data_IF_223852800768
#
_entry.id   IF_223852800768
#
_cell.length_a   1.000
_cell.length_b   1.000
_cell.length_c   1.000
_cell.angle_alpha   90.00
_cell.angle_beta   90.00
_cell.angle_gamma   90.00
#
_symmetry.space_group_name_H-M   'P 1'
#
loop_
_entity.id
_entity.type
_entity.pdbx_description
1 polymer ?
#
# COMPACT_ATOMS: atom_id res chain seq x y z
N UNK A 1 -28.44 -27.05 -60.09
CA UNK A 1 -28.53 -26.35 -59.03
C UNK A 1 -27.21 -26.02 -58.31
N UNK A 2 -26.26 -25.04 -58.27
CA UNK A 2 -24.82 -25.41 -57.33
C UNK A 2 -25.19 -24.35 -56.68
N UNK A 3 -25.41 -24.50 -55.32
CA UNK A 3 -25.35 -24.15 -54.23
C UNK A 3 -24.09 -23.99 -54.22
N UNK A 4 -23.74 -22.10 -53.81
CA UNK A 4 -22.72 -21.45 -54.18
C UNK A 4 -21.99 -21.71 -52.61
N UNK A 5 -20.56 -22.11 -52.93
CA UNK A 5 -19.64 -22.50 -51.33
C UNK A 5 -19.53 -21.20 -51.06
N UNK A 6 -19.61 -20.04 -51.67
CA UNK A 6 -19.67 -18.37 -51.46
C UNK A 6 -20.73 -18.38 -49.85
N UNK A 7 -21.71 -18.78 -49.97
CA UNK A 7 -22.50 -18.31 -49.09
C UNK A 7 -22.12 -19.04 -48.02
N UNK A 8 -21.69 -20.59 -47.99
CA UNK A 8 -21.99 -20.94 -46.91
C UNK A 8 -20.01 -20.16 -45.61
N UNK A 9 -19.20 -19.94 -46.75
CA UNK A 9 -18.19 -18.95 -46.37
C UNK A 9 -18.44 -17.88 -45.60
N UNK A 10 -19.40 -16.93 -45.90
CA UNK A 10 -19.83 -15.77 -45.68
C UNK A 10 -20.43 -16.19 -44.17
N UNK A 11 -21.53 -17.12 -44.28
CA UNK A 11 -22.16 -17.37 -42.92
C UNK A 11 -21.55 -17.68 -41.70
N UNK A 12 -20.30 -19.09 -42.16
CA UNK A 12 -19.18 -19.04 -41.17
C UNK A 12 -18.78 -17.84 -40.99
N UNK A 13 -18.36 -16.98 -41.46
CA UNK A 13 -17.73 -15.54 -40.99
C UNK A 13 -18.17 -15.04 -40.00
N UNK A 14 -19.45 -14.44 -40.46
CA UNK A 14 -20.70 -14.04 -39.76
C UNK A 14 -20.31 -14.54 -38.34
N UNK A 15 -20.86 -15.82 -38.43
CA UNK A 15 -20.59 -16.87 -37.29
C UNK A 15 -19.54 -16.84 -36.45
N UNK A 16 -18.49 -16.94 -36.79
CA UNK A 16 -17.04 -16.55 -35.57
C UNK A 16 -16.83 -14.83 -35.41
N UNK A 17 -17.29 -14.19 -36.65
CA UNK A 17 -17.22 -12.43 -36.29
C UNK A 17 -18.36 -12.62 -35.17
N UNK A 18 -19.14 -12.95 -34.83
CA UNK A 18 -20.26 -12.87 -33.90
C UNK A 18 -19.84 -13.74 -32.46
N UNK A 19 -19.44 -14.58 -32.46
CA UNK A 19 -18.57 -15.14 -31.61
C UNK A 19 -17.69 -14.63 -30.81
N UNK A 20 -16.90 -14.23 -32.00
CA UNK A 20 -15.47 -13.33 -31.16
C UNK A 20 -16.10 -12.08 -30.34
N UNK A 21 -17.03 -11.18 -31.57
CA UNK A 21 -17.28 -9.98 -30.77
C UNK A 21 -18.31 -10.76 -29.23
N UNK A 22 -19.05 -11.58 -28.86
CA UNK A 22 -19.93 -12.14 -27.94
C UNK A 22 -18.63 -12.26 -26.53
N UNK A 23 -17.10 -13.28 -27.40
CA UNK A 23 -16.39 -13.46 -26.55
C UNK A 23 -15.28 -12.49 -26.43
N UNK A 24 -15.13 -11.19 -26.64
CA UNK A 24 -14.03 -10.21 -26.08
C UNK A 24 -14.53 -9.90 -25.15
N UNK A 25 -13.93 -10.48 -24.23
CA UNK A 25 -13.95 -9.54 -23.05
C UNK A 25 -13.07 -8.13 -22.72
N UNK A 26 -13.68 -7.35 -23.05
CA UNK A 26 -13.06 -5.86 -22.21
C UNK A 26 -11.83 -5.89 -21.70
N UNK A 27 -10.84 -6.49 -23.13
CA UNK A 27 -9.63 -6.28 -22.83
C UNK A 27 -9.03 -5.19 -22.86
N UNK A 28 -9.53 -3.95 -23.26
CA UNK A 28 -9.03 -2.64 -23.67
C UNK A 28 -9.26 -2.08 -21.85
N UNK A 29 -10.48 -2.49 -21.16
CA UNK A 29 -10.92 -1.62 -19.85
C UNK A 29 -9.78 -2.69 -18.29
N UNK A 30 -9.82 -4.29 -19.01
CA UNK A 30 -8.52 -4.35 -18.09
C UNK A 30 -7.41 -4.13 -18.08
N UNK A 31 -7.10 -3.82 -19.02
CA UNK A 31 -5.38 -3.35 -19.30
C UNK A 31 -5.57 -1.74 -18.63
N UNK A 32 -6.52 -1.65 -18.99
CA UNK A 32 -6.71 0.15 -18.43
C UNK A 32 -7.01 0.16 -16.85
N UNK A 33 -7.24 -0.77 -16.29
CA UNK A 33 -7.40 -0.71 -15.07
C UNK A 33 -5.92 -1.34 -14.35
N UNK A 34 -5.44 -2.75 -14.70
CA UNK A 34 -3.75 -2.72 -14.53
C UNK A 34 -3.12 -1.81 -14.77
N UNK A 35 -3.06 -0.60 -15.80
CA UNK A 35 -2.18 0.27 -15.88
C UNK A 35 -2.74 1.69 -14.78
N UNK A 36 -4.07 1.59 -14.78
CA UNK A 36 -4.16 2.59 -13.54
C UNK A 36 -3.73 2.42 -12.34
N UNK A 37 -3.84 0.53 -11.96
CA UNK A 37 -3.67 -0.13 -10.60
C UNK A 37 -2.27 -0.33 -10.43
N UNK A 38 -1.55 0.15 -11.59
CA UNK A 38 0.23 -0.11 -11.98
C UNK A 38 0.78 1.48 -11.45
N UNK A 39 0.40 2.42 -11.96
CA UNK A 39 0.46 3.81 -12.28
C UNK A 39 0.27 4.19 -9.91
N UNK A 40 -1.05 4.02 -8.99
CA UNK A 40 -1.75 4.04 -8.32
C UNK A 40 -0.33 3.58 -7.59
N UNK A 41 0.14 2.01 -7.70
CA UNK A 41 0.91 1.63 -6.76
C UNK A 41 2.60 2.22 -6.64
N UNK A 42 2.78 2.70 -8.38
CA UNK A 42 4.57 3.43 -8.44
C UNK A 42 3.99 5.20 -7.69
N UNK A 43 2.84 5.58 -7.97
CA UNK A 43 3.11 7.04 -6.94
C UNK A 43 2.82 6.68 -5.45
N UNK A 44 2.62 5.50 -5.22
CA UNK A 44 2.36 5.67 -3.57
C UNK A 44 4.10 4.69 -3.28
N UNK A 45 4.37 3.94 -3.77
CA UNK A 45 5.88 3.55 -3.35
C UNK A 45 7.41 4.93 -3.90
N UNK A 46 7.01 5.81 -4.78
CA UNK A 46 7.50 6.97 -5.15
C UNK A 46 7.59 7.98 -3.67
N UNK A 47 5.87 8.31 -3.18
CA UNK A 47 5.82 8.96 -2.08
C UNK A 47 6.22 8.60 -0.60
N UNK A 48 6.11 7.11 -0.37
CA UNK A 48 6.78 6.21 0.49
C UNK A 48 8.58 6.69 0.58
N UNK A 49 8.82 6.19 -0.16
CA UNK A 49 10.49 6.57 -0.61
C UNK A 49 11.06 7.83 -0.19
N UNK A 50 10.09 9.14 -0.83
CA UNK A 50 10.68 10.18 -0.72
C UNK A 50 10.34 10.87 1.23
N UNK A 51 9.32 9.92 1.63
CA UNK A 51 9.38 10.67 2.90
C UNK A 51 10.23 9.74 3.67
N UNK A 52 10.82 8.76 3.25
CA UNK A 52 11.58 7.98 3.97
C UNK A 52 13.41 8.61 3.78
N UNK A 53 13.59 8.83 2.82
CA UNK A 53 14.64 9.61 2.56
C UNK A 53 14.90 10.67 2.87
N UNK A 54 13.74 11.50 2.99
CA UNK A 54 13.88 12.82 3.33
C UNK A 54 13.61 12.73 5.22
N UNK A 55 13.06 11.76 5.84
CA UNK A 55 13.53 11.55 7.44
C UNK A 55 15.24 11.39 7.56
N UNK A 56 15.79 10.36 6.87
CA UNK A 56 17.19 10.10 6.90
C UNK A 56 17.82 11.38 6.73
N UNK A 57 17.83 12.34 5.54
CA UNK A 57 18.50 13.51 5.15
C UNK A 57 18.16 14.32 6.30
N UNK A 58 17.20 14.70 6.88
CA UNK A 58 16.96 15.42 7.84
C UNK A 58 17.15 15.27 9.14
N UNK A 59 17.44 14.05 9.48
CA UNK A 59 18.00 13.02 10.91
C UNK A 59 19.44 13.57 10.77
N UNK A 60 20.27 12.86 9.50
CA UNK A 60 21.55 13.13 9.45
C UNK A 60 21.94 14.75 9.08
N UNK A 61 21.59 15.76 8.85
CA UNK A 61 21.41 16.86 9.14
C UNK A 61 21.71 17.31 10.50
N UNK A 62 20.39 16.74 11.07
CA UNK A 62 20.31 17.44 12.76
C UNK A 62 21.69 16.92 13.03
N UNK A 63 21.99 15.38 13.06
CA UNK A 63 22.78 14.38 13.76
C UNK A 63 24.56 15.37 13.90
N UNK A 64 24.37 16.10 12.50
CA UNK A 64 25.70 16.69 12.00
C UNK A 64 25.71 17.90 12.60
N UNK A 65 24.60 18.59 12.84
CA UNK A 65 24.79 19.88 13.14
C UNK A 65 25.05 19.99 14.85
N UNK A 66 24.00 18.97 15.68
CA UNK A 66 24.44 18.46 16.52
C UNK A 66 25.92 18.52 16.94
N UNK A 67 26.42 17.44 16.38
CA UNK A 67 27.83 17.12 16.70
C UNK A 67 28.51 18.82 16.83
N UNK A 68 28.54 19.10 15.23
CA UNK A 68 29.41 20.72 15.17
C UNK A 68 29.61 21.89 16.33
N UNK A 69 27.63 21.83 16.58
CA UNK A 69 27.37 22.60 18.10
C UNK A 69 28.35 22.45 19.35
N UNK A 70 28.09 20.93 19.71
CA UNK A 70 28.76 20.34 20.48
C UNK A 70 30.07 20.38 20.54
N UNK A 71 31.19 20.13 19.37
CA UNK A 71 32.09 20.20 19.87
C UNK A 71 32.72 18.70 19.65
N UNK A 72 32.00 17.87 20.32
CA UNK A 72 32.28 16.02 20.52
C UNK A 72 32.41 16.04 19.04
N UNK A 73 33.37 14.80 19.23
CA UNK A 73 33.63 14.08 17.69
C UNK A 73 32.26 13.00 17.58
N UNK A 74 32.10 12.85 16.30
CA UNK A 74 30.78 11.73 15.50
C UNK A 74 29.92 11.02 16.66
N UNK A 75 29.86 11.32 18.08
CA UNK A 75 29.00 11.13 19.25
C UNK A 75 27.62 10.91 18.36
N UNK A 76 27.18 12.76 18.09
CA UNK A 76 25.91 12.78 18.23
C UNK A 76 25.17 11.59 16.98
N UNK A 77 26.04 12.06 15.91
CA UNK A 77 26.04 10.92 14.82
C UNK A 77 25.71 9.57 15.20
N UNK A 78 26.86 8.69 16.58
CA UNK A 78 26.31 7.57 16.58
C UNK A 78 25.66 7.66 17.67
N UNK A 79 24.82 8.50 18.47
CA UNK A 79 23.64 8.28 19.09
C UNK A 79 22.38 8.20 18.22
N UNK A 80 22.48 9.72 17.46
CA UNK A 80 21.17 9.25 17.03
C UNK A 80 21.03 7.92 15.75
N UNK A 81 22.15 7.66 14.92
CA UNK A 81 22.44 6.69 14.40
C UNK A 81 21.60 4.87 15.43
N UNK A 82 22.27 4.41 16.34
CA UNK A 82 21.79 3.80 17.21
C UNK A 82 20.26 4.20 17.84
N UNK A 83 19.88 5.29 18.32
CA UNK A 83 18.35 5.75 18.18
C UNK A 83 17.40 5.37 17.78
N UNK A 84 17.66 6.32 16.37
CA UNK A 84 16.92 5.93 15.10
C UNK A 84 17.38 4.31 14.36
N UNK A 85 17.97 3.94 14.64
CA UNK A 85 18.15 2.16 14.47
C UNK A 85 16.94 1.50 15.21
N UNK A 86 17.39 1.79 16.50
CA UNK A 86 15.76 1.37 17.69
C UNK A 86 15.19 1.52 17.01
N UNK A 87 14.09 2.97 17.12
CA UNK A 87 13.38 3.32 16.37
C UNK A 87 12.77 2.55 15.25
N UNK A 88 13.90 2.14 14.54
CA UNK A 88 13.42 1.41 13.27
C UNK A 88 13.36 0.21 13.19
N UNK A 89 13.68 -0.51 13.83
CA UNK A 89 13.39 -2.11 14.59
C UNK A 89 12.57 -2.24 15.06
N UNK A 90 11.91 -1.53 16.18
CA UNK A 90 10.66 -1.07 16.67
C UNK A 90 9.57 -1.30 16.10
N UNK A 91 9.51 0.20 14.66
CA UNK A 91 8.93 0.40 14.22
C UNK A 91 8.61 -1.13 13.04
N UNK A 92 9.58 -1.62 12.82
CA UNK A 92 9.17 -3.07 11.94
C UNK A 92 8.49 -4.28 12.88
N UNK A 93 8.83 -3.89 14.46
CA UNK A 93 8.52 -5.32 14.92
C UNK A 93 6.95 -5.03 15.21
N UNK A 94 6.66 -3.44 15.28
CA UNK A 94 5.30 -3.42 15.46
C UNK A 94 4.19 -3.56 13.94
N UNK A 95 5.08 -3.24 13.06
CA UNK A 95 4.42 -3.12 11.36
C UNK A 95 4.11 -4.83 11.60
N UNK A 96 5.25 -5.62 11.73
CA UNK A 96 5.35 -7.38 11.73
C UNK A 96 4.63 -7.76 12.95
N UNK A 97 3.63 -6.76 13.52
CA UNK A 97 2.75 -7.59 14.57
C UNK A 97 3.18 -8.09 15.44
N UNK A 98 4.42 -7.95 15.87
CA UNK A 98 5.45 -8.90 16.95
C UNK A 98 5.56 -7.79 18.34
N UNK A 99 4.58 -6.57 18.10
CA UNK A 99 4.31 -5.55 18.93
C UNK A 99 3.02 -5.32 19.94
N UNK A 100 2.69 -6.15 20.25
CA UNK A 100 1.12 -5.53 20.81
C UNK A 100 1.82 -4.10 20.83
N UNK A 101 0.13 -3.66 20.17
CA UNK A 101 -0.02 -1.79 20.60
C UNK A 101 -1.08 -2.55 21.73
N UNK A 102 0.03 -1.38 22.95
CA UNK A 102 -1.12 -1.68 24.25
C UNK A 102 -2.11 -0.27 23.68
N UNK A 103 -3.47 -0.73 23.64
CA UNK A 103 -4.66 0.27 23.74
C UNK A 103 -4.64 1.08 24.42
N UNK A 104 -4.46 2.08 24.43
CA UNK A 104 -3.95 3.21 24.92
C UNK A 104 -5.85 3.68 24.91
N UNK A 105 -6.06 3.19 26.50
CA UNK A 105 -6.98 3.95 27.35
C UNK A 105 -8.63 4.05 26.55
N UNK A 106 -9.16 3.38 25.85
CA UNK A 106 -10.86 3.61 25.78
C UNK A 106 -11.24 3.04 26.47
N UNK A 107 -11.39 3.50 27.90
CA UNK A 107 -12.23 3.55 29.27
C UNK A 107 -13.75 2.33 28.55
N UNK A 108 -13.95 1.34 28.61
CA UNK A 108 -15.66 0.81 28.67
C UNK A 108 -16.55 1.75 29.53
N UNK A 109 -17.36 1.91 29.56
CA UNK A 109 -18.63 2.17 30.60
C UNK A 109 -18.69 1.16 31.02
N UNK A 110 -18.15 0.35 32.29
CA UNK A 110 -18.96 -0.40 33.10
C UNK A 110 -20.08 0.38 34.01
N UNK A 111 -21.26 0.38 33.94
CA UNK A 111 -21.73 1.04 34.40
C UNK A 111 -24.00 0.35 34.10
N UNK A 112 -23.72 -0.31 35.91
CA UNK A 112 -24.91 -0.74 35.52
C UNK A 112 -25.68 -1.94 35.24
N UNK A 113 -25.82 -3.30 34.97
CA UNK A 113 -26.96 -3.87 35.12
C UNK A 113 -26.76 -4.40 36.90
N UNK A 114 -27.70 -3.65 37.58
CA UNK A 114 -28.67 -4.22 38.58
C UNK A 114 -29.61 -3.21 39.21
N UNK A 115 -30.61 -3.38 39.29
CA UNK A 115 -31.80 -4.31 40.14
C UNK A 115 -33.14 -3.37 39.33
N UNK A 116 -34.46 -4.62 39.36
CA UNK A 116 -35.63 -4.10 39.64
C UNK A 116 -36.57 -4.55 38.76
N UNK A 117 -37.00 -6.16 38.66
CA UNK A 117 -37.77 -6.06 39.59
C UNK A 117 -39.68 -6.63 38.77
N UNK A 118 -40.14 -7.42 39.12
CA UNK A 118 -41.39 -8.26 38.20
C UNK A 118 -42.29 -6.33 37.88
N UNK A 119 -43.24 -7.08 36.96
CA UNK A 119 -44.36 -6.89 36.99
C UNK A 119 -45.21 -7.10 35.50
#
# INVERSE_FOLDING_TARGET
>A
MAEKPEESLEARLKQLGDKIEAKKPHTSDAAEARAAESRKGYAAAMKLSSEFIAGIVVGAFLGYLLDHFAGTGPWGMIILLLLGFCAGVLNVLRSAGMVATPEAGRGGPEDDKKDGDAH
#
